data_IF_388833671486
#
_entry.id   IF_388833671486
#
_cell.length_a   1.000
_cell.length_b   1.000
_cell.length_c   1.000
_cell.angle_alpha   90.00
_cell.angle_beta   90.00
_cell.angle_gamma   90.00
#
_symmetry.space_group_name_H-M   'P 1'
#
loop_
_entity.id
_entity.type
_entity.pdbx_description
1 polymer ?
#
# COMPACT_ATOMS: atom_id res chain seq x y z
N UNK A 1 -15.79 66.91 12.69
CA UNK A 1 -14.79 66.19 13.98
C UNK A 1 -15.03 65.33 14.24
N UNK A 2 -14.75 64.29 14.22
CA UNK A 2 -14.55 62.77 15.40
C UNK A 2 -14.27 61.61 14.54
N UNK A 3 -12.55 61.71 14.74
CA UNK A 3 -11.93 59.80 13.85
C UNK A 3 -11.86 59.28 15.19
N UNK A 4 -12.67 58.71 15.52
CA UNK A 4 -12.25 57.26 16.34
C UNK A 4 -11.73 56.12 15.40
N UNK A 5 -10.50 55.75 16.26
CA UNK A 5 -8.91 55.23 15.71
C UNK A 5 -9.65 53.68 16.38
N UNK A 6 -9.32 52.88 15.28
CA UNK A 6 -9.62 51.46 15.28
C UNK A 6 -8.64 50.61 15.93
N UNK A 7 -8.72 49.60 16.91
CA UNK A 7 -7.82 49.36 18.07
C UNK A 7 -7.00 47.77 16.98
N UNK A 8 -5.70 48.37 17.08
CA UNK A 8 -5.06 46.93 17.23
C UNK A 8 -5.65 45.96 18.23
N UNK A 9 -5.07 44.64 17.83
CA UNK A 9 -5.02 43.79 18.69
C UNK A 9 -4.22 42.65 17.56
N UNK A 10 -2.80 42.74 18.63
CA UNK A 10 -1.80 42.24 18.33
C UNK A 10 -2.24 40.45 18.51
N UNK A 11 -2.38 39.21 18.31
CA UNK A 11 -2.42 38.25 18.31
C UNK A 11 -1.21 37.27 18.33
N UNK A 12 -0.66 37.29 19.69
CA UNK A 12 0.45 36.58 19.75
C UNK A 12 0.94 36.44 21.22
N UNK A 13 0.98 35.10 21.36
CA UNK A 13 1.43 34.04 22.38
C UNK A 13 0.22 32.94 23.29
N UNK A 14 -0.27 32.39 21.85
CA UNK A 14 -0.63 30.98 22.67
C UNK A 14 0.51 30.07 21.80
N UNK A 15 1.57 29.86 21.53
CA UNK A 15 2.53 28.90 20.82
C UNK A 15 3.59 28.65 21.94
N UNK A 16 4.04 27.20 22.35
CA UNK A 16 4.60 26.58 23.17
C UNK A 16 3.97 26.04 24.71
N UNK A 17 3.48 24.80 24.24
CA UNK A 17 3.70 23.14 25.36
C UNK A 17 3.75 22.24 24.94
N UNK A 18 4.91 22.18 24.19
CA UNK A 18 5.51 20.72 23.47
C UNK A 18 6.46 20.66 24.57
N UNK A 19 6.65 19.69 25.67
CA UNK A 19 7.39 18.84 26.05
C UNK A 19 7.92 18.13 25.40
N UNK A 20 8.98 17.50 25.95
CA UNK A 20 10.17 16.82 24.73
C UNK A 20 9.44 15.50 24.90
N UNK A 21 9.06 14.92 23.09
CA UNK A 21 8.22 14.01 22.79
C UNK A 21 9.06 12.90 23.49
N UNK A 22 8.47 11.88 24.58
CA UNK A 22 9.29 10.65 24.94
C UNK A 22 8.73 9.23 23.84
N UNK A 23 9.64 8.70 23.14
CA UNK A 23 9.27 7.88 22.37
C UNK A 23 8.87 6.66 23.11
N UNK A 24 8.00 5.90 22.70
CA UNK A 24 7.48 4.45 23.10
C UNK A 24 8.00 3.36 22.40
N UNK A 25 8.31 2.30 23.06
CA UNK A 25 8.77 1.00 22.80
C UNK A 25 7.35 0.76 22.40
N UNK A 26 7.19 0.03 21.30
CA UNK A 26 6.02 -1.12 20.57
C UNK A 26 6.45 -2.49 20.13
N UNK A 27 5.32 -3.55 20.57
CA UNK A 27 5.62 -5.01 20.21
C UNK A 27 4.41 -5.11 19.49
N UNK A 28 5.04 -5.56 18.01
CA UNK A 28 4.05 -5.88 17.15
C UNK A 28 3.79 -7.50 16.35
N UNK A 29 2.42 -8.10 17.09
CA UNK A 29 2.67 -9.67 16.23
C UNK A 29 1.22 -9.77 16.52
N UNK A 30 0.86 -11.02 16.00
CA UNK A 30 -0.10 -11.74 15.32
C UNK A 30 -0.33 -12.71 17.09
N UNK A 31 -1.84 -12.28 17.58
CA UNK A 31 -2.40 -12.92 18.23
C UNK A 31 -3.45 -13.85 18.58
N UNK A 32 -4.00 -14.23 17.60
CA UNK A 32 -5.23 -15.34 17.35
C UNK A 32 -5.03 -15.43 15.62
N UNK A 33 -5.79 -16.78 15.05
CA UNK A 33 -5.67 -17.18 14.46
C UNK A 33 -6.92 -16.06 13.21
N UNK A 34 -5.84 -15.77 11.91
CA UNK A 34 -6.89 -15.19 10.99
C UNK A 34 -6.57 -13.93 11.84
N UNK A 35 -6.19 -13.32 12.57
CA UNK A 35 -6.50 -11.67 12.96
C UNK A 35 -5.24 -11.07 12.24
N UNK A 36 -5.69 -9.71 11.99
CA UNK A 36 -4.34 -9.02 11.61
C UNK A 36 -3.37 -9.15 12.63
N UNK A 37 -1.89 -8.51 12.05
CA UNK A 37 -1.07 -8.09 13.36
C UNK A 37 -1.70 -6.92 14.50
N UNK A 38 -1.44 -6.88 15.48
CA UNK A 38 -1.54 -5.78 16.45
C UNK A 38 -0.28 -5.51 16.79
N UNK A 39 -0.36 -4.09 17.22
CA UNK A 39 0.28 -3.34 18.02
C UNK A 39 0.23 -2.48 19.03
N UNK A 40 1.39 -3.45 20.40
CA UNK A 40 0.83 -3.20 21.66
C UNK A 40 1.75 -1.63 22.27
N UNK A 41 1.81 -1.42 22.98
CA UNK A 41 2.32 -0.40 23.46
C UNK A 41 2.90 -0.97 25.10
N UNK A 42 4.37 -0.78 25.36
CA UNK A 42 4.98 -0.51 26.05
C UNK A 42 5.09 -0.15 27.07
N UNK A 43 3.70 -0.21 28.07
CA UNK A 43 3.17 0.91 28.81
C UNK A 43 3.98 0.74 30.15
N UNK A 44 4.03 -0.30 30.88
CA UNK A 44 4.35 -0.40 32.09
C UNK A 44 6.19 -1.22 32.25
N UNK A 45 7.08 -1.06 33.31
CA UNK A 45 8.05 -1.45 34.18
C UNK A 45 7.93 -2.32 34.74
N UNK A 46 8.29 -3.74 35.21
CA UNK A 46 8.12 -4.28 33.82
C UNK A 46 6.98 -4.77 33.32
N UNK A 47 6.91 -4.94 32.23
CA UNK A 47 6.17 -5.06 31.04
C UNK A 47 5.81 -6.39 30.99
N UNK A 48 5.34 -7.38 31.76
CA UNK A 48 5.07 -8.76 31.78
C UNK A 48 4.40 -9.46 30.31
N UNK A 49 4.98 -11.10 30.05
CA UNK A 49 4.41 -11.43 29.04
C UNK A 49 4.32 -12.79 29.09
N UNK A 50 2.81 -13.59 28.94
CA UNK A 50 3.01 -14.93 28.90
C UNK A 50 1.40 -15.59 28.70
N UNK A 51 1.31 -16.50 28.89
CA UNK A 51 -0.10 -17.40 28.73
C UNK A 51 -1.07 -16.62 29.56
N UNK A 52 -1.25 -16.11 30.67
CA UNK A 52 -1.71 -15.95 31.83
C UNK A 52 -2.62 -14.77 31.88
N UNK A 53 -3.78 -14.24 31.56
CA UNK A 53 -4.85 -13.33 31.13
C UNK A 53 -4.57 -12.10 32.15
N UNK A 54 -4.00 -12.14 33.30
CA UNK A 54 -3.44 -10.78 34.35
C UNK A 54 -2.07 -10.01 34.22
N UNK A 55 -1.95 -11.34 32.59
CA UNK A 55 -0.24 -9.86 32.56
C UNK A 55 -0.97 -8.91 31.33
N UNK A 56 0.23 -7.97 31.31
CA UNK A 56 0.27 -6.66 30.21
C UNK A 56 -0.27 -7.36 28.63
N UNK A 57 0.95 -8.25 28.34
CA UNK A 57 0.57 -9.16 26.77
C UNK A 57 0.19 -10.87 27.38
N UNK A 58 -0.94 -10.84 27.53
CA UNK A 58 -1.73 -12.26 27.38
C UNK A 58 -1.15 -12.96 26.11
N UNK A 59 -0.64 -14.02 26.37
CA UNK A 59 -0.81 -14.80 25.08
C UNK A 59 -1.13 -16.07 24.78
N UNK A 60 -2.16 -16.55 24.05
CA UNK A 60 -3.18 -17.24 24.07
C UNK A 60 -2.13 -18.97 22.95
N UNK A 61 -1.09 -19.43 23.81
CA UNK A 61 -0.26 -20.31 22.90
C UNK A 61 -0.18 -21.17 24.11
N UNK A 62 -0.18 -22.55 24.04
CA UNK A 62 0.19 -23.75 24.98
C UNK A 62 2.04 -23.64 25.18
N UNK A 63 2.29 -23.49 24.04
CA UNK A 63 3.81 -23.48 24.29
C UNK A 63 4.73 -22.13 25.02
N UNK A 64 3.53 -21.25 25.00
CA UNK A 64 3.94 -20.33 26.14
C UNK A 64 3.48 -20.77 27.77
N UNK A 65 4.85 -20.22 28.75
CA UNK A 65 4.65 -20.10 30.22
C UNK A 65 4.07 -19.10 30.49
N UNK A 66 2.47 -19.88 31.38
CA UNK A 66 1.93 -18.87 32.67
C UNK A 66 2.86 -17.60 32.82
N UNK A 67 4.07 -17.44 33.08
CA UNK A 67 4.61 -15.99 32.88
C UNK A 67 6.22 -16.46 31.72
N UNK A 68 6.44 -15.83 31.07
CA UNK A 68 7.22 -16.30 30.06
C UNK A 68 8.65 -15.13 29.92
N UNK A 69 8.27 -13.96 29.63
CA UNK A 69 9.30 -12.82 29.32
C UNK A 69 8.51 -11.52 30.07
N UNK A 70 9.95 -10.57 30.29
CA UNK A 70 9.55 -9.63 30.62
C UNK A 70 10.57 -8.54 30.07
N UNK A 71 9.68 -7.43 29.50
CA UNK A 71 10.60 -6.38 28.69
C UNK A 71 10.54 -5.22 30.31
N UNK A 72 11.69 -4.50 30.17
CA UNK A 72 12.04 -3.52 31.24
C UNK A 72 12.50 -2.83 30.64
N UNK A 73 12.70 -1.03 30.79
CA UNK A 73 13.55 0.03 30.91
C UNK A 73 14.45 0.46 32.24
N UNK A 74 15.93 0.37 31.09
CA UNK A 74 16.79 0.44 32.14
C UNK A 74 17.73 1.83 31.23
N UNK A 75 17.52 2.88 31.88
CA UNK A 75 18.47 3.89 31.22
C UNK A 75 17.86 4.38 30.32
N UNK A 76 16.79 4.63 29.59
CA UNK A 76 15.98 4.52 28.30
C UNK A 76 16.42 3.28 27.37
N UNK A 77 16.77 2.44 27.84
CA UNK A 77 17.03 1.35 26.78
C UNK A 77 15.95 0.34 26.98
N UNK A 78 15.39 -0.21 25.93
CA UNK A 78 14.72 -1.14 26.43
C UNK A 78 15.15 -2.51 26.48
N UNK A 79 15.10 -3.69 27.57
CA UNK A 79 15.71 -4.41 28.16
C UNK A 79 14.74 -5.95 28.28
N UNK A 80 15.27 -7.48 27.56
CA UNK A 80 14.27 -8.62 27.59
C UNK A 80 14.64 -9.63 28.52
N UNK A 81 14.00 -10.08 29.48
CA UNK A 81 14.47 -11.28 30.15
C UNK A 81 13.56 -12.31 29.96
N UNK A 82 14.24 -13.89 29.89
CA UNK A 82 12.95 -14.74 30.06
C UNK A 82 13.24 -15.19 31.86
N UNK A 83 11.81 -15.04 32.06
CA UNK A 83 11.29 -15.74 33.31
C UNK A 83 11.51 -17.08 33.87
N UNK A 84 12.24 -18.08 33.53
CA UNK A 84 13.18 -19.39 33.56
C UNK A 84 10.83 -20.30 32.66
N UNK A 85 11.04 -19.81 31.61
CA UNK A 85 10.22 -20.63 30.63
C UNK A 85 10.76 -21.86 30.28
N UNK A 86 9.31 -22.15 29.85
CA UNK A 86 9.68 -23.95 29.49
C UNK A 86 10.31 -24.13 28.03
N UNK A 87 9.92 -22.74 27.13
CA UNK A 87 10.91 -23.54 25.80
C UNK A 87 11.96 -22.06 25.65
N UNK A 88 11.97 -21.61 26.33
CA UNK A 88 13.38 -20.20 26.42
C UNK A 88 12.37 -19.20 25.47
N UNK A 89 13.00 -17.19 25.63
CA UNK A 89 12.87 -16.73 25.06
C UNK A 89 13.74 -16.48 24.15
N UNK A 90 13.57 -15.89 22.63
CA UNK A 90 14.58 -15.63 21.96
C UNK A 90 14.63 -14.48 21.57
N UNK A 91 15.58 -13.67 21.10
CA UNK A 91 15.90 -12.39 20.56
C UNK A 91 16.71 -12.52 18.72
N UNK A 92 16.53 -12.32 17.70
CA UNK A 92 16.28 -12.60 16.22
C UNK A 92 17.05 -13.86 16.01
N UNK A 93 16.26 -14.97 16.71
CA UNK A 93 16.23 -16.44 16.70
C UNK A 93 17.33 -16.99 17.53
N UNK A 94 18.22 -16.00 18.01
CA UNK A 94 19.07 -16.46 19.21
C UNK A 94 18.25 -17.05 20.84
N UNK A 95 18.41 -18.22 21.59
CA UNK A 95 17.97 -18.10 22.81
C UNK A 95 18.76 -16.57 23.51
N UNK A 96 17.81 -16.61 24.34
CA UNK A 96 18.72 -15.25 25.49
C UNK A 96 18.81 -15.82 26.11
N UNK A 97 20.54 -15.36 27.49
CA UNK A 97 20.33 -16.03 29.14
C UNK A 97 20.53 -14.91 29.49
N UNK A 98 19.86 -14.62 30.79
CA UNK A 98 19.76 -13.23 31.36
C UNK A 98 18.98 -12.15 30.78
N UNK A 99 19.83 -10.67 31.28
CA UNK A 99 19.31 -9.35 30.60
C UNK A 99 19.78 -9.47 29.50
N UNK A 100 19.15 -9.12 28.17
CA UNK A 100 19.92 -8.14 27.27
C UNK A 100 18.96 -6.89 26.56
N UNK A 101 19.92 -6.65 25.85
CA UNK A 101 19.14 -5.28 25.56
C UNK A 101 18.57 -5.58 24.36
N UNK A 102 17.64 -5.17 24.08
CA UNK A 102 16.56 -5.05 22.86
C UNK A 102 16.70 -3.26 21.95
N UNK A 103 16.68 -3.21 20.54
CA UNK A 103 16.25 -2.28 19.87
C UNK A 103 15.68 -2.56 19.06
N UNK A 104 15.14 -1.15 18.24
CA UNK A 104 14.42 -0.89 17.29
C UNK A 104 14.57 -1.89 15.97
N UNK A 105 13.61 -2.52 15.58
CA UNK A 105 13.76 -4.01 14.42
C UNK A 105 14.18 -5.01 15.31
N UNK A 106 14.34 -5.35 16.37
CA UNK A 106 14.39 -6.71 16.97
C UNK A 106 13.21 -7.46 16.68
N UNK A 107 13.58 -8.71 16.67
CA UNK A 107 12.01 -9.87 17.22
C UNK A 107 12.43 -10.29 18.88
N UNK A 108 11.61 -10.48 19.22
CA UNK A 108 11.82 -10.95 20.54
C UNK A 108 10.93 -12.43 19.96
N UNK A 109 10.91 -13.35 20.61
CA UNK A 109 10.24 -15.08 20.41
C UNK A 109 9.75 -15.21 21.54
N UNK A 110 8.69 -15.25 22.05
CA UNK A 110 8.05 -16.49 22.91
C UNK A 110 7.27 -17.20 23.14
N UNK A 111 7.51 -18.50 22.89
CA UNK A 111 6.95 -20.08 22.31
C UNK A 111 7.01 -19.79 20.91
N UNK A 112 5.86 -19.63 20.22
CA UNK A 112 5.39 -19.44 18.96
C UNK A 112 5.31 -18.27 18.36
N UNK A 113 5.13 -17.34 19.27
CA UNK A 113 4.94 -15.56 19.16
C UNK A 113 6.21 -15.32 18.97
N UNK A 114 5.97 -14.45 17.56
CA UNK A 114 7.00 -13.40 17.41
C UNK A 114 6.64 -11.78 17.69
N UNK A 115 7.28 -11.44 18.40
CA UNK A 115 7.44 -9.67 18.51
C UNK A 115 8.09 -8.83 17.73
N UNK A 116 7.68 -7.96 16.68
CA UNK A 116 8.48 -7.15 16.31
C UNK A 116 8.90 -5.54 17.12
N UNK A 117 9.91 -5.85 17.54
CA UNK A 117 10.14 -4.15 18.24
C UNK A 117 9.76 -3.14 17.58
N UNK A 118 9.19 -2.30 17.81
CA UNK A 118 8.92 -0.83 17.12
C UNK A 118 9.43 0.54 18.04
N UNK A 119 9.79 1.74 17.82
CA UNK A 119 9.80 2.80 18.42
C UNK A 119 9.06 4.01 17.94
N UNK A 120 7.81 4.28 17.92
CA UNK A 120 6.93 5.30 17.96
C UNK A 120 6.42 6.57 18.79
N UNK A 121 6.35 7.87 17.81
CA UNK A 121 5.89 9.37 18.38
C UNK A 121 4.28 8.75 18.29
N UNK A 122 4.45 9.64 19.64
CA UNK A 122 2.87 9.05 20.09
C UNK A 122 1.85 9.90 18.96
N UNK A 123 1.66 10.41 18.16
CA UNK A 123 0.58 11.41 17.64
C UNK A 123 -0.44 10.18 16.47
N UNK A 124 0.33 8.48 16.26
CA UNK A 124 -0.65 8.03 15.03
C UNK A 124 -0.71 6.39 15.77
N UNK A 125 -0.56 6.41 17.08
CA UNK A 125 -0.93 5.01 17.53
C UNK A 125 -2.10 4.34 18.29
N UNK A 126 -3.06 4.17 17.35
CA UNK A 126 -4.56 3.40 17.60
C UNK A 126 -4.17 2.37 18.52
N UNK A 127 -4.03 2.67 19.92
CA UNK A 127 -3.53 0.84 20.57
C UNK A 127 -4.79 -0.03 20.74
N UNK A 128 -4.38 -1.14 19.79
CA UNK A 128 -5.53 -2.03 19.90
C UNK A 128 -4.82 -2.99 20.61
N UNK A 129 -5.54 -2.91 21.78
CA UNK A 129 -5.11 -4.29 23.19
C UNK A 129 -6.41 -5.21 22.26
N UNK A 130 -6.04 -6.97 22.14
CA UNK A 130 -7.16 -7.44 22.40
C UNK A 130 -7.61 -7.65 23.20
N UNK A 131 -8.90 -6.91 22.97
CA UNK A 131 -10.40 -7.26 24.05
C UNK A 131 -10.75 -9.07 23.39
N UNK A 132 -10.65 -9.71 24.71
CA UNK A 132 -10.93 -10.99 24.70
C UNK A 132 -10.17 -11.96 23.56
N UNK A 133 -9.09 -12.94 23.68
CA UNK A 133 -9.13 -13.94 23.24
C UNK A 133 -9.34 -15.05 23.54
N UNK A 134 -11.23 -15.42 22.92
CA UNK A 134 -11.77 -16.09 23.26
C UNK A 134 -11.03 -18.09 21.99
N UNK A 135 -12.14 -18.98 22.62
CA UNK A 135 -11.42 -20.34 22.61
C UNK A 135 -11.58 -20.37 20.91
N UNK A 136 -10.44 -21.53 20.32
CA UNK A 136 -11.02 -22.72 19.57
C UNK A 136 -9.61 -23.26 19.32
N UNK A 137 -9.33 -24.15 18.85
CA UNK A 137 -7.88 -25.29 18.73
C UNK A 137 -7.66 -24.84 17.57
N UNK A 138 -5.98 -25.21 17.27
CA UNK A 138 -5.16 -25.47 16.08
C UNK A 138 -4.45 -24.02 15.62
N UNK A 139 -3.97 -23.62 15.96
CA UNK A 139 -2.82 -22.23 15.78
C UNK A 139 -1.81 -22.25 14.68
N UNK A 140 -1.46 -21.97 13.68
CA UNK A 140 -0.15 -21.98 13.40
C UNK A 140 0.54 -20.83 13.31
N UNK A 141 1.20 -20.53 14.12
CA UNK A 141 1.18 -19.02 14.51
C UNK A 141 2.98 -18.68 13.74
N UNK A 142 3.72 -19.95 13.28
CA UNK A 142 4.83 -19.60 12.51
C UNK A 142 4.40 -18.97 11.04
N UNK A 143 3.33 -19.61 10.45
CA UNK A 143 2.88 -19.01 9.30
C UNK A 143 2.54 -17.53 8.82
N UNK A 144 1.62 -17.19 10.20
CA UNK A 144 1.66 -15.49 10.05
C UNK A 144 2.29 -14.61 10.39
N UNK A 145 3.32 -15.09 11.38
CA UNK A 145 4.58 -14.47 11.56
C UNK A 145 5.58 -14.30 10.58
N UNK A 146 5.50 -15.34 9.76
CA UNK A 146 6.46 -15.25 8.46
C UNK A 146 5.92 -14.59 7.89
N UNK A 147 4.50 -14.77 7.26
CA UNK A 147 4.27 -13.55 6.75
C UNK A 147 4.64 -11.72 7.36
N UNK A 148 4.38 -11.47 8.22
CA UNK A 148 5.56 -10.17 8.59
C UNK A 148 6.49 -10.15 8.73
N UNK A 149 7.38 -11.01 8.86
CA UNK A 149 8.60 -11.03 8.61
C UNK A 149 9.03 -10.69 7.06
N UNK A 150 8.53 -11.48 6.02
CA UNK A 150 8.58 -11.05 5.00
C UNK A 150 8.12 -10.10 4.60
N UNK A 151 7.46 -9.23 4.89
CA UNK A 151 7.07 -7.95 4.48
C UNK A 151 7.75 -7.20 4.79
N UNK A 152 8.10 -7.25 7.02
CA UNK A 152 9.25 -6.03 6.89
C UNK A 152 10.64 -6.21 6.16
N UNK A 153 11.00 -7.54 5.98
CA UNK A 153 12.42 -8.02 4.94
C UNK A 153 12.27 -7.09 3.63
N UNK A 154 11.13 -7.72 2.77
CA UNK A 154 10.52 -6.92 1.59
C UNK A 154 10.74 -5.35 1.51
N UNK A 155 10.26 -4.82 2.75
CA UNK A 155 10.05 -3.77 2.35
C UNK A 155 11.61 -3.07 2.73
N UNK A 156 12.23 -3.44 3.64
CA UNK A 156 14.00 -3.44 4.02
C UNK A 156 14.66 -3.27 2.97
N UNK A 157 14.43 -4.47 2.11
CA UNK A 157 15.64 -5.02 1.25
C UNK A 157 14.88 -4.34 -0.27
N UNK A 158 14.08 -4.08 -0.05
CA UNK A 158 13.60 -3.16 -1.54
C UNK A 158 13.31 -4.34 -2.41
N UNK A 159 13.03 -5.88 -2.16
CA UNK A 159 13.29 -6.88 -3.09
C UNK A 159 11.78 -6.88 -3.92
N UNK A 160 11.24 -5.93 -4.69
CA UNK A 160 10.20 -6.16 -5.36
C UNK A 160 10.40 -6.53 -6.92
N UNK A 161 9.83 -6.81 -7.71
CA UNK A 161 10.42 -7.34 -9.17
C UNK A 161 9.89 -6.43 -9.58
N UNK A 162 10.38 -6.46 -11.04
CA UNK A 162 10.25 -5.54 -12.76
C UNK A 162 8.78 -6.25 -13.01
N UNK A 163 7.82 -6.34 -12.79
CA UNK A 163 6.76 -7.00 -13.09
C UNK A 163 5.83 -5.98 -14.01
N UNK A 164 5.22 -5.59 -15.33
CA UNK A 164 4.77 -4.82 -15.89
C UNK A 164 4.11 -5.58 -16.19
N UNK A 165 2.63 -5.11 -16.72
CA UNK A 165 1.70 -5.35 -17.80
C UNK A 165 1.14 -4.17 -18.70
N UNK A 166 2.00 -4.35 -20.16
CA UNK A 166 1.61 -3.40 -20.92
C UNK A 166 0.08 -3.09 -20.99
N UNK A 167 -0.23 -1.60 -21.41
CA UNK A 167 -1.61 -1.48 -22.15
C UNK A 167 -1.29 -1.14 -23.52
N UNK A 168 -2.16 -1.54 -24.40
CA UNK A 168 -2.35 -1.61 -26.13
C UNK A 168 -3.21 -0.19 -26.30
N UNK A 169 -3.05 0.07 -26.93
CA UNK A 169 -3.82 0.92 -28.37
C UNK A 169 -5.57 -0.25 -29.07
N UNK A 170 -6.30 -0.31 -28.76
CA UNK A 170 -7.11 -1.78 -28.97
C UNK A 170 -7.80 -1.59 -30.56
N UNK A 171 -6.99 -0.82 -31.37
CA UNK A 171 -7.10 -0.49 -32.44
C UNK A 171 -5.61 -1.22 -33.48
N UNK A 172 -4.80 -0.61 -33.02
CA UNK A 172 -3.53 -0.82 -33.74
C UNK A 172 -3.06 -2.17 -32.97
N UNK A 173 -2.80 -2.44 -31.65
CA UNK A 173 -2.37 -3.27 -30.54
C UNK A 173 -0.75 -2.93 -30.23
N UNK A 174 -0.67 -1.86 -30.46
CA UNK A 174 0.54 -1.50 -30.27
C UNK A 174 1.03 -0.87 -29.16
N UNK A 175 1.63 -1.46 -28.09
CA UNK A 175 2.08 -0.57 -26.52
C UNK A 175 2.07 0.66 -26.15
N UNK A 176 0.97 1.23 -26.03
CA UNK A 176 0.76 2.77 -25.17
C UNK A 176 1.86 2.79 -23.88
N UNK A 177 1.81 2.26 -23.27
CA UNK A 177 2.40 2.38 -22.06
C UNK A 177 2.63 0.87 -20.90
N UNK A 178 2.61 1.23 -19.97
CA UNK A 178 3.25 0.31 -18.65
C UNK A 178 2.49 0.64 -17.55
N UNK A 179 1.74 -0.91 -17.14
CA UNK A 179 1.40 -0.32 -15.67
C UNK A 179 2.48 -1.55 -15.07
N UNK A 180 2.73 -0.85 -13.55
CA UNK A 180 3.67 -1.53 -12.88
C UNK A 180 3.22 -2.38 -11.36
N UNK A 181 2.73 -3.59 -11.33
CA UNK A 181 2.32 -4.44 -10.51
C UNK A 181 2.81 -5.33 -9.91
N UNK A 182 3.52 -4.58 -8.31
CA UNK A 182 4.31 -5.67 -7.50
C UNK A 182 3.91 -6.70 -7.13
N UNK A 183 5.10 -7.48 -7.67
CA UNK A 183 5.63 -8.53 -7.38
C UNK A 183 6.58 -9.32 -6.24
N UNK A 184 6.95 -10.27 -5.71
CA UNK A 184 7.61 -10.43 -5.30
C UNK A 184 7.87 -11.98 -5.06
N UNK A 185 8.96 -12.42 -4.99
CA UNK A 185 9.85 -13.82 -4.55
C UNK A 185 9.83 -14.64 -3.34
N UNK A 186 8.78 -13.74 -2.00
CA UNK A 186 9.17 -14.27 -0.72
C UNK A 186 7.44 -14.64 -0.12
N UNK A 187 7.64 -15.53 -0.23
CA UNK A 187 6.12 -16.67 0.52
C UNK A 187 5.66 -15.74 1.28
N UNK A 188 4.41 -15.71 1.33
CA UNK A 188 2.98 -15.22 1.90
C UNK A 188 3.40 -13.94 1.63
N UNK A 189 3.94 -13.40 0.60
CA UNK A 189 4.20 -11.66 0.50
C UNK A 189 4.31 -12.13 -1.27
N UNK A 190 3.54 -12.23 -1.79
CA UNK A 190 4.43 -12.80 -3.16
C UNK A 190 3.36 -11.66 -4.41
N UNK A 191 2.37 -11.52 -3.80
CA UNK A 191 1.42 -10.49 -4.56
C UNK A 191 0.69 -9.48 -4.19
N UNK A 192 0.25 -7.93 -4.74
CA UNK A 192 0.13 -7.16 -3.47
C UNK A 192 -1.03 -7.45 -2.63
N UNK A 193 -2.34 -8.38 -2.88
CA UNK A 193 -3.30 -8.47 -2.01
C UNK A 193 -2.79 -9.02 -1.00
N UNK A 194 -1.41 -9.94 -0.92
CA UNK A 194 -1.28 -11.17 0.48
C UNK A 194 0.21 -9.65 0.98
N UNK A 195 0.79 -9.04 0.11
CA UNK A 195 1.35 -8.03 0.69
C UNK A 195 1.08 -6.71 1.47
N UNK A 196 -0.51 -5.97 0.63
CA UNK A 196 -1.25 -5.72 1.74
C UNK A 196 -2.10 -5.79 2.62
N UNK A 197 -2.65 -6.71 2.87
CA UNK A 197 -3.24 -7.59 3.79
C UNK A 197 -2.02 -7.41 4.81
N UNK A 198 -1.15 -7.56 5.04
CA UNK A 198 -0.43 -7.82 5.82
C UNK A 198 -0.06 -6.28 6.15
N UNK A 199 0.57 -4.99 5.06
CA UNK A 199 1.10 -3.82 5.64
C UNK A 199 0.13 -3.25 6.45
N UNK A 200 -1.53 -3.24 5.67
CA UNK A 200 -2.66 -2.76 6.78
C UNK A 200 -2.43 -3.11 7.91
N UNK A 201 -2.14 -4.22 8.28
CA UNK A 201 -2.04 -4.80 9.49
C UNK A 201 -1.40 -3.99 10.68
N UNK A 202 -0.18 -3.67 10.12
CA UNK A 202 0.60 -3.21 10.62
C UNK A 202 0.59 -1.56 10.82
N UNK A 203 -0.13 -0.86 10.17
CA UNK A 203 -0.07 0.83 10.08
C UNK A 203 1.08 0.72 8.69
N UNK A 204 1.91 -0.03 7.88
CA UNK A 204 2.79 0.30 6.97
C UNK A 204 2.20 0.24 5.07
N UNK A 205 1.14 0.14 5.03
CA UNK A 205 0.26 0.07 3.53
C UNK A 205 0.80 1.85 2.97
N UNK A 206 0.92 2.60 3.57
CA UNK A 206 1.57 3.62 2.98
C UNK A 206 2.75 3.87 2.27
N UNK A 207 3.96 2.64 3.64
CA UNK A 207 5.16 2.74 3.16
C UNK A 207 5.20 2.07 2.06
N UNK A 208 4.59 0.72 2.29
CA UNK A 208 4.47 -0.09 1.12
C UNK A 208 4.12 0.13 -0.33
N UNK A 209 2.92 1.30 -0.51
CA UNK A 209 2.41 1.75 -1.63
C UNK A 209 3.25 2.79 -2.61
N UNK A 210 4.17 3.47 -1.55
CA UNK A 210 4.76 4.50 -1.86
C UNK A 210 6.47 3.73 -2.52
N UNK A 211 6.92 2.78 -1.68
CA UNK A 211 8.32 1.62 -2.09
C UNK A 211 7.57 1.01 -3.59
N UNK A 212 6.51 0.63 -3.57
CA UNK A 212 6.24 0.35 -5.22
C UNK A 212 6.19 1.16 -5.70
N UNK A 213 5.85 2.23 -5.80
CA UNK A 213 6.25 3.54 -6.49
C UNK A 213 7.32 3.84 -7.00
N UNK A 214 8.29 3.77 -5.80
CA UNK A 214 9.37 3.83 -6.61
C UNK A 214 10.51 2.63 -6.80
N UNK A 215 10.21 1.97 -6.72
CA UNK A 215 10.97 0.36 -7.22
C UNK A 215 10.33 0.59 -8.76
N UNK A 216 8.99 0.38 -8.69
CA UNK A 216 8.52 0.45 -9.74
C UNK A 216 8.84 1.47 -10.65
N UNK A 217 9.50 2.31 -10.62
CA UNK A 217 9.72 3.56 -11.76
C UNK A 217 11.49 3.20 -11.58
N UNK A 218 12.08 3.07 -10.56
CA UNK A 218 13.31 2.51 -10.84
C UNK A 218 13.69 1.07 -11.88
N UNK A 219 12.80 0.39 -11.83
CA UNK A 219 12.87 -1.11 -12.54
C UNK A 219 12.55 -0.88 -14.26
N UNK A 220 11.71 0.77 -13.98
CA UNK A 220 11.15 0.94 -15.32
C UNK A 220 12.01 1.30 -16.64
N UNK A 221 13.44 1.49 -16.14
CA UNK A 221 14.80 1.33 -17.19
C UNK A 221 14.86 0.36 -18.29
N UNK A 222 13.81 -0.85 -17.75
CA UNK A 222 14.11 -2.37 -18.58
C UNK A 222 12.95 -1.33 -19.81
N UNK A 223 11.92 -0.53 -19.56
CA UNK A 223 11.26 -0.41 -20.32
C UNK A 223 11.19 0.44 -21.69
N UNK A 224 10.38 0.54 -23.20
CA UNK A 224 11.41 1.43 -24.50
C UNK A 224 11.34 2.99 -23.60
N UNK A 225 12.36 3.75 -23.94
CA UNK A 225 12.08 5.03 -23.57
C UNK A 225 10.85 5.60 -24.01
N UNK A 226 10.77 6.97 -23.45
CA UNK A 226 9.48 7.73 -23.47
C UNK A 226 7.99 6.85 -23.62
N UNK A 227 8.07 5.55 -23.15
CA UNK A 227 6.48 5.13 -22.64
C UNK A 227 5.72 5.82 -21.25
N UNK A 228 4.84 5.72 -20.76
CA UNK A 228 3.83 6.34 -19.85
C UNK A 228 4.07 4.96 -18.83
N UNK A 229 4.69 4.92 -17.62
CA UNK A 229 4.34 4.52 -16.67
C UNK A 229 3.09 4.36 -15.48
N UNK A 230 2.23 3.94 -15.75
CA UNK A 230 1.23 3.95 -14.61
C UNK A 230 1.78 3.35 -13.07
N UNK A 231 1.29 3.78 -12.43
CA UNK A 231 1.76 3.53 -10.97
C UNK A 231 0.29 4.15 -9.57
N UNK A 232 -0.25 3.30 -9.08
CA UNK A 232 -0.99 2.90 -8.22
C UNK A 232 -0.80 3.65 -7.06
N UNK A 233 -1.68 4.33 -6.61
CA UNK A 233 -1.83 4.62 -5.15
C UNK A 233 -2.63 4.14 -3.88
N UNK A 234 -2.25 3.75 -2.81
CA UNK A 234 -3.61 2.84 -1.95
C UNK A 234 -4.35 3.77 -1.37
N UNK A 235 -5.73 3.05 -1.23
CA UNK A 235 -6.90 3.88 -0.79
C UNK A 235 -6.97 4.84 0.12
N UNK A 236 -6.00 4.35 0.94
CA UNK A 236 -5.88 4.90 2.71
C UNK A 236 -4.70 6.09 2.43
N UNK A 237 -4.23 5.87 1.21
CA UNK A 237 -3.22 7.63 1.34
C UNK A 237 -3.48 8.92 1.00
N UNK A 238 -3.09 9.69 1.58
CA UNK A 238 -3.50 10.91 1.56
C UNK A 238 -2.71 11.54 0.22
N UNK A 239 -3.67 11.89 -0.67
CA UNK A 239 -3.19 12.31 -2.29
C UNK A 239 -2.31 13.79 -2.00
N UNK A 240 -2.46 14.48 -1.20
CA UNK A 240 -2.28 16.19 -1.30
C UNK A 240 -0.83 16.29 -0.48
N UNK A 241 -0.70 15.39 0.17
CA UNK A 241 0.21 15.63 1.68
C UNK A 241 1.51 14.43 0.96
N UNK A 242 1.18 13.18 0.37
CA UNK A 242 2.13 12.12 0.47
C UNK A 242 1.98 11.84 -0.88
N UNK A 243 1.09 11.48 -1.54
CA UNK A 243 1.27 11.12 -3.22
C UNK A 243 1.48 11.82 -4.36
N UNK A 244 1.26 13.07 -3.81
CA UNK A 244 1.74 14.35 -4.65
C UNK A 244 3.38 14.61 -4.53
N UNK A 245 3.69 14.99 -3.46
CA UNK A 245 5.17 14.89 -2.91
C UNK A 245 6.16 13.87 -3.86
N UNK A 246 5.55 12.72 -3.77
CA UNK A 246 6.23 11.53 -4.16
C UNK A 246 6.26 11.48 -5.42
N UNK A 247 5.34 11.90 -6.49
CA UNK A 247 5.23 11.78 -7.54
C UNK A 247 6.48 13.23 -7.79
N UNK A 248 6.50 14.27 -7.46
CA UNK A 248 7.40 15.06 -7.51
C UNK A 248 8.86 14.60 -7.50
N UNK A 249 9.32 14.01 -6.57
CA UNK A 249 10.65 13.08 -6.41
C UNK A 249 11.07 12.50 -7.44
N UNK A 250 9.69 11.56 -7.65
CA UNK A 250 9.93 10.77 -8.97
C UNK A 250 10.25 11.68 -10.65
N UNK A 251 9.59 12.01 -10.79
CA UNK A 251 9.35 13.30 -11.63
C UNK A 251 11.30 13.70 -11.76
N UNK A 252 11.57 14.27 -10.64
CA UNK A 252 12.54 14.82 -10.66
C UNK A 252 14.45 14.09 -10.89
N UNK A 253 13.87 12.68 -10.44
CA UNK A 253 14.62 11.67 -10.23
C UNK A 253 14.39 11.23 -11.91
N UNK A 254 13.69 10.55 -12.66
CA UNK A 254 13.49 10.60 -13.46
C UNK A 254 12.79 11.47 -14.89
N UNK A 255 13.25 12.32 -15.17
CA UNK A 255 12.96 13.45 -16.06
C UNK A 255 12.43 13.10 -17.20
N UNK A 256 13.27 11.37 -18.05
CA UNK A 256 12.83 11.11 -19.30
C UNK A 256 11.43 10.44 -19.34
N UNK A 257 10.85 9.70 -18.03
CA UNK A 257 9.81 8.87 -18.04
C UNK A 257 8.28 9.54 -17.93
N UNK A 258 7.67 9.76 -19.09
CA UNK A 258 6.16 10.05 -18.71
C UNK A 258 5.69 8.62 -17.42
N UNK A 259 4.83 9.87 -16.02
CA UNK A 259 4.68 9.08 -15.15
C UNK A 259 2.69 9.29 -15.12
N UNK A 260 2.15 8.58 -14.72
CA UNK A 260 1.03 8.60 -14.61
C UNK A 260 0.46 8.27 -13.02
N UNK A 261 0.09 8.88 -12.32
CA UNK A 261 -0.59 8.51 -10.75
C UNK A 261 -2.07 7.87 -11.05
N UNK A 262 -2.06 6.90 -10.63
CA UNK A 262 -3.23 6.01 -10.72
C UNK A 262 -4.10 6.51 -9.23
N UNK A 263 -5.27 6.58 -9.47
CA UNK A 263 -5.87 7.15 -7.75
C UNK A 263 -7.08 5.77 -8.13
N UNK A 264 -7.77 5.53 -6.75
CA UNK A 264 -8.81 4.76 -6.68
C UNK A 264 -10.33 5.63 -7.21
N UNK A 265 -11.09 5.31 -7.65
CA UNK A 265 -12.82 5.43 -7.98
C UNK A 265 -13.08 5.84 -6.56
N UNK A 266 -12.82 5.57 -5.20
CA UNK A 266 -13.26 6.05 -4.17
C UNK A 266 -13.48 7.84 -4.28
N UNK A 267 -12.13 8.41 -4.33
CA UNK A 267 -11.08 9.58 -4.38
C UNK A 267 -11.99 10.77 -5.50
N UNK A 268 -12.73 9.82 -6.42
CA UNK A 268 -13.58 10.53 -7.75
C UNK A 268 -14.87 11.30 -7.09
N UNK A 269 -15.11 10.52 -5.87
CA UNK A 269 -16.54 11.09 -5.06
C UNK A 269 -16.23 12.91 -4.11
N UNK A 270 -14.92 13.10 -4.42
CA UNK A 270 -14.63 14.63 -4.21
C UNK A 270 -14.07 15.23 -5.45
N UNK A 271 -14.68 15.69 -6.05
CA UNK A 271 -13.85 16.48 -7.00
C UNK A 271 -13.67 17.54 -6.80
N UNK A 272 -13.46 18.16 -6.17
CA UNK A 272 -12.95 19.32 -5.16
C UNK A 272 -11.22 18.88 -4.84
N UNK A 273 -11.06 17.95 -4.35
CA UNK A 273 -9.64 17.21 -4.28
C UNK A 273 -9.05 16.47 -5.53
N UNK A 274 -9.68 16.22 -6.71
CA UNK A 274 -9.02 15.56 -7.49
C UNK A 274 -8.47 16.87 -8.76
N UNK A 275 -9.33 17.97 -8.15
CA UNK A 275 -9.24 18.72 -9.15
C UNK A 275 -7.68 19.29 -8.69
N UNK A 276 -7.57 19.60 -7.43
CA UNK A 276 -6.20 19.98 -6.54
C UNK A 276 -5.07 18.78 -6.83
N UNK A 277 -5.31 17.87 -6.71
CA UNK A 277 -4.16 16.70 -7.33
C UNK A 277 -3.50 16.79 -8.80
N UNK A 278 -4.95 16.95 -9.75
CA UNK A 278 -4.29 17.21 -11.23
C UNK A 278 -3.87 18.67 -11.35
N UNK A 279 -4.11 19.51 -10.82
CA UNK A 279 -3.11 20.99 -10.50
C UNK A 279 -2.18 21.04 -10.47
N UNK A 280 -1.80 19.89 -8.72
CA UNK A 280 -0.63 19.98 -8.75
C UNK A 280 0.04 19.19 -9.64
N UNK A 281 -0.29 17.76 -9.69
CA UNK A 281 0.30 16.65 -10.56
C UNK A 281 1.32 17.64 -11.87
N UNK A 282 0.08 18.25 -12.86
CA UNK A 282 0.62 18.91 -14.11
C UNK A 282 1.59 20.22 -13.89
N UNK A 283 1.89 20.49 -12.83
CA UNK A 283 2.86 21.88 -12.71
C UNK A 283 4.10 20.72 -12.66
N UNK A 284 4.74 19.71 -12.88
CA UNK A 284 5.55 18.58 -13.45
C UNK A 284 5.08 17.79 -14.09
N UNK A 285 4.42 17.99 -14.64
CA UNK A 285 3.82 16.77 -16.41
C UNK A 285 3.83 15.34 -15.34
N UNK A 286 3.17 15.18 -14.37
CA UNK A 286 2.86 14.08 -14.18
C UNK A 286 1.22 14.49 -14.75
N UNK A 287 0.74 12.36 -15.57
CA UNK A 287 -0.89 12.98 -15.67
C UNK A 287 -1.66 11.55 -14.57
N UNK A 288 -2.77 12.15 -14.51
CA UNK A 288 -4.15 11.19 -13.47
C UNK A 288 -4.74 10.32 -14.05
N UNK A 289 -4.67 9.34 -13.46
CA UNK A 289 -5.53 8.20 -14.33
C UNK A 289 -6.68 7.65 -13.21
N UNK A 290 -8.02 7.91 -12.95
CA UNK A 290 -8.63 6.99 -12.58
C UNK A 290 -9.03 5.18 -12.91
N UNK A 291 -8.97 4.88 -11.57
CA UNK A 291 -8.67 2.86 -11.81
C UNK A 291 -9.78 2.73 -11.14
N UNK A 292 -10.23 1.19 -11.54
CA UNK A 292 -11.44 0.94 -11.20
C UNK A 292 -12.94 1.36 -11.62
N UNK A 293 -13.11 2.18 -12.57
CA UNK A 293 -14.69 3.22 -12.94
C UNK A 293 -15.17 2.18 -13.59
N UNK A 294 -16.62 2.05 -12.70
CA UNK A 294 -17.66 1.28 -12.56
C UNK A 294 -17.70 0.29 -11.62
N UNK A 295 -16.63 -0.19 -10.72
CA UNK A 295 -17.24 -1.01 -9.86
C UNK A 295 -17.92 -0.62 -9.10
N UNK A 296 -18.58 0.63 -9.04
CA UNK A 296 -19.97 1.37 -8.30
C UNK A 296 -19.87 2.28 -7.14
N UNK A 297 -18.66 2.92 -7.19
CA UNK A 297 -18.62 4.18 -5.90
C UNK A 297 -18.92 5.74 -6.81
N UNK A 298 -18.35 5.69 -7.72
CA UNK A 298 -18.45 7.09 -8.68
C UNK A 298 -19.54 6.83 -9.71
N UNK A 299 -20.08 8.25 -9.68
CA UNK A 299 -21.49 8.28 -11.21
C UNK A 299 -20.70 9.56 -12.24
N UNK A 300 -21.17 9.05 -13.06
CA UNK A 300 -21.36 9.64 -14.74
C UNK A 300 -20.74 11.25 -14.05
N UNK A 301 -21.65 11.68 -13.53
CA UNK A 301 -21.54 13.05 -13.26
C UNK A 301 -20.02 13.52 -12.21
N UNK A 302 -19.84 12.77 -11.28
CA UNK A 302 -18.33 12.92 -10.77
C UNK A 302 -17.56 13.15 -11.55
N UNK A 303 -17.31 11.76 -12.91
CA UNK A 303 -16.17 11.88 -13.44
C UNK A 303 -16.17 13.04 -14.75
N UNK A 304 -17.23 13.81 -14.92
CA UNK A 304 -17.34 14.97 -15.40
C UNK A 304 -16.51 16.12 -14.94
N UNK A 305 -16.92 16.24 -13.62
CA UNK A 305 -16.40 17.21 -12.61
C UNK A 305 -15.09 16.78 -11.95
N UNK A 306 -14.53 15.46 -12.01
CA UNK A 306 -13.39 15.56 -11.59
C UNK A 306 -12.60 14.95 -12.62
N UNK A 307 -11.82 16.05 -13.59
CA UNK A 307 -10.88 15.77 -14.53
C UNK A 307 -9.29 14.94 -14.52
N UNK A 308 -9.36 14.33 -15.08
CA UNK A 308 -8.50 13.32 -15.39
C UNK A 308 -7.49 13.36 -17.03
N UNK A 309 -6.67 12.78 -17.03
CA UNK A 309 -5.91 12.68 -18.18
C UNK A 309 -5.83 10.88 -19.05
N UNK A 310 -6.29 9.78 -17.96
CA UNK A 310 -6.84 8.83 -18.40
C UNK A 310 -8.10 8.20 -17.21
N UNK A 311 -8.77 7.15 -17.74
CA UNK A 311 -10.27 7.08 -17.37
C UNK A 311 -9.87 5.44 -17.67
N UNK A 312 -9.74 4.33 -16.53
CA UNK A 312 -9.84 2.55 -16.45
C UNK A 312 -11.13 2.40 -16.21
N UNK A 313 -11.82 1.72 -16.94
CA UNK A 313 -13.22 0.99 -16.77
C UNK A 313 -12.40 -0.25 -16.22
N UNK A 314 -13.32 -1.01 -15.10
CA UNK A 314 -13.31 -2.14 -14.47
C UNK A 314 -13.78 -3.06 -15.87
N UNK A 315 -13.15 -4.43 -15.15
CA UNK A 315 -13.18 -5.40 -15.84
C UNK A 315 -14.31 -5.99 -15.85
N UNK A 316 -15.05 -6.28 -14.68
CA UNK A 316 -16.52 -6.32 -14.73
C UNK A 316 -17.61 -5.49 -15.56
N UNK A 317 -17.40 -4.05 -15.63
CA UNK A 317 -17.91 -3.61 -16.46
C UNK A 317 -17.94 -3.90 -17.81
N UNK A 318 -17.04 -4.24 -18.43
CA UNK A 318 -16.26 -5.04 -19.56
C UNK A 318 -16.79 -6.21 -19.97
N UNK A 319 -16.98 -6.81 -18.88
CA UNK A 319 -17.73 -7.91 -19.33
C UNK A 319 -19.20 -8.14 -19.52
N UNK A 320 -19.86 -7.15 -18.27
CA UNK A 320 -21.27 -6.80 -18.64
C UNK A 320 -21.79 -6.38 -19.73
N UNK A 321 -20.93 -5.65 -20.83
CA UNK A 321 -21.43 -5.13 -21.79
C UNK A 321 -21.17 -5.90 -22.57
N UNK A 322 -20.86 -7.23 -22.29
CA UNK A 322 -21.44 -8.06 -23.65
C UNK A 322 -22.99 -8.77 -24.00
N UNK A 323 -23.42 -8.40 -22.91
CA UNK A 323 -25.41 -8.68 -22.74
C UNK A 323 -26.18 -7.85 -23.02
N UNK A 324 -25.61 -6.98 -22.96
CA UNK A 324 -26.44 -5.67 -23.22
C UNK A 324 -27.76 -5.52 -24.35
N UNK A 325 -28.67 -4.47 -24.12
CA UNK A 325 -29.29 -4.60 -25.28
C UNK A 325 -28.54 -3.28 -26.31
N UNK A 326 -28.98 -3.43 -27.53
CA UNK A 326 -28.75 -2.09 -28.44
C UNK A 326 -28.91 -0.65 -28.06
N UNK A 327 -29.69 -0.72 -27.30
CA UNK A 327 -29.98 0.93 -26.77
C UNK A 327 -28.81 1.03 -25.77
N UNK A 328 -28.52 0.15 -24.27
CA UNK A 328 -27.63 0.32 -23.59
C UNK A 328 -26.09 0.33 -24.29
N UNK A 329 -25.52 -0.40 -25.39
CA UNK A 329 -24.97 -0.36 -26.04
C UNK A 329 -24.74 0.69 -26.80
N UNK A 330 -25.51 1.82 -27.11
CA UNK A 330 -25.09 3.06 -27.80
C UNK A 330 -24.82 4.20 -26.92
N UNK A 331 -26.00 4.13 -26.15
CA UNK A 331 -25.36 4.76 -24.52
C UNK A 331 -24.02 4.84 -24.01
N UNK A 332 -23.23 3.69 -23.75
CA UNK A 332 -22.15 3.74 -23.51
C UNK A 332 -21.28 4.09 -24.94
N UNK A 333 -21.75 3.66 -26.19
CA UNK A 333 -20.83 4.43 -27.27
C UNK A 333 -20.72 6.08 -26.78
N UNK A 334 -22.20 6.40 -26.52
CA UNK A 334 -22.32 7.99 -26.41
C UNK A 334 -21.61 8.75 -25.05
N UNK A 335 -21.16 8.05 -24.22
CA UNK A 335 -20.93 7.84 -22.64
C UNK A 335 -18.77 8.17 -23.05
N UNK A 336 -18.89 6.87 -23.94
CA UNK A 336 -17.05 6.81 -24.13
C UNK A 336 -16.74 8.32 -25.05
N UNK A 337 -17.35 8.53 -26.47
CA UNK A 337 -17.47 9.86 -26.93
C UNK A 337 -17.53 11.05 -26.35
N UNK A 338 -18.72 11.09 -25.18
CA UNK A 338 -18.52 11.96 -24.20
C UNK A 338 -17.28 12.72 -23.76
N UNK A 339 -16.73 11.58 -22.95
CA UNK A 339 -15.36 11.16 -22.23
C UNK A 339 -14.07 11.67 -23.07
N UNK A 340 -14.00 11.39 -24.20
CA UNK A 340 -12.96 11.85 -25.21
C UNK A 340 -13.00 13.15 -25.21
N UNK A 341 -14.25 13.46 -26.00
CA UNK A 341 -13.88 15.07 -25.95
C UNK A 341 -13.91 16.19 -25.32
N UNK A 342 -14.16 15.86 -23.82
CA UNK A 342 -13.49 16.14 -22.77
C UNK A 342 -11.52 16.23 -22.93
N UNK A 343 -11.39 15.36 -23.46
CA UNK A 343 -9.47 15.05 -23.84
C UNK A 343 -8.80 13.96 -23.12
N UNK A 344 -10.01 13.26 -21.79
CA UNK A 344 -9.84 11.75 -21.38
C UNK A 344 -9.30 10.58 -22.32
N UNK A 345 -8.48 10.01 -21.81
CA UNK A 345 -7.70 8.64 -22.93
C UNK A 345 -8.60 8.05 -22.31
N UNK A 346 -9.15 7.24 -22.84
CA UNK A 346 -10.41 5.65 -21.83
C UNK A 346 -9.57 4.26 -22.22
N UNK A 347 -9.85 3.50 -21.00
CA UNK A 347 -8.96 2.07 -21.17
C UNK A 347 -9.79 0.94 -20.89
N UNK A 348 -10.22 0.10 -21.28
CA UNK A 348 -10.71 -0.99 -20.83
C UNK A 348 -9.78 -1.99 -20.61
N UNK A 349 -10.10 -2.56 -18.80
CA UNK A 349 -9.25 -3.54 -18.62
C UNK A 349 -10.21 -4.71 -18.27
N UNK A 350 -9.49 -6.01 -17.90
CA UNK A 350 -9.83 -7.13 -18.12
C UNK A 350 -9.77 -7.81 -18.93
N UNK A 351 -9.72 -7.07 -20.53
CA UNK A 351 -10.11 -7.95 -21.88
C UNK A 351 -9.07 -9.07 -22.06
N UNK A 352 -9.81 -9.95 -22.00
CA UNK A 352 -9.52 -11.69 -21.83
C UNK A 352 -10.06 -12.65 -23.40
N UNK A 353 -10.94 -12.23 -23.60
CA UNK A 353 -11.37 -12.70 -24.94
C UNK A 353 -11.22 -11.68 -26.06
N UNK A 354 -10.84 -12.28 -27.72
CA UNK A 354 -11.22 -11.29 -28.49
C UNK A 354 -12.50 -10.94 -28.74
N UNK A 355 -13.44 -11.37 -28.62
CA UNK A 355 -14.83 -11.09 -28.09
C UNK A 355 -14.77 -9.72 -27.57
N UNK A 356 -14.06 -9.37 -26.31
CA UNK A 356 -14.05 -8.15 -25.41
C UNK A 356 -13.10 -7.48 -26.46
N UNK A 357 -12.24 -7.60 -26.90
CA UNK A 357 -11.33 -6.96 -27.72
C UNK A 357 -12.38 -6.22 -28.78
N UNK A 358 -13.04 -6.92 -29.34
CA UNK A 358 -13.84 -6.71 -30.77
C UNK A 358 -15.05 -5.23 -30.24
N UNK A 359 -15.90 -6.02 -28.82
CA UNK A 359 -16.38 -4.90 -28.43
C UNK A 359 -15.98 -4.02 -27.74
N UNK A 360 -14.95 -3.58 -27.10
CA UNK A 360 -13.88 -2.39 -26.79
C UNK A 360 -13.58 -1.77 -28.31
N UNK A 361 -13.25 -2.13 -29.22
CA UNK A 361 -13.06 -1.24 -30.62
C UNK A 361 -14.01 -0.80 -31.50
N UNK A 362 -15.13 -1.60 -31.10
CA UNK A 362 -16.54 -0.94 -31.59
C UNK A 362 -17.65 -0.18 -30.85
N UNK A 363 -17.02 -0.48 -29.60
CA UNK A 363 -17.49 0.55 -28.47
C UNK A 363 -16.68 2.28 -28.61
N UNK A 364 -15.58 1.98 -28.82
CA UNK A 364 -14.58 3.29 -29.17
C UNK A 364 -13.37 3.49 -28.43
N UNK A 365 -13.36 2.49 -27.52
CA UNK A 365 -11.91 3.08 -26.47
C UNK A 365 -11.09 2.98 -27.12
N UNK A 366 -10.08 3.64 -26.10
CA UNK A 366 -8.50 4.00 -26.80
C UNK A 366 -8.07 3.05 -26.82
N UNK A 367 -7.49 2.59 -25.26
CA UNK A 367 -6.61 1.93 -24.83
C UNK A 367 -7.53 0.48 -24.13
N UNK A 368 -6.67 -0.53 -24.11
CA UNK A 368 -7.30 -2.03 -23.31
C UNK A 368 -5.96 -2.47 -22.90
N UNK A 369 -5.96 -3.23 -21.72
CA UNK A 369 -5.63 -3.88 -21.11
C UNK A 369 -6.07 -5.16 -20.84
N UNK A 370 -4.93 -6.60 -20.58
CA UNK A 370 -5.82 -7.45 -20.71
C UNK A 370 -5.27 -8.46 -21.04
N UNK A 371 -5.65 -10.26 -20.30
CA UNK A 371 -4.38 -11.42 -21.24
C UNK A 371 -4.84 -11.36 -22.44
N UNK A 372 -5.69 -11.34 -23.04
CA UNK A 372 -5.77 -11.52 -24.76
C UNK A 372 -5.01 -10.77 -25.00
N UNK A 373 -4.24 -9.30 -24.60
CA UNK A 373 -3.44 -8.31 -25.30
C UNK A 373 -1.82 -8.87 -24.77
N UNK A 374 -1.97 -8.89 -23.42
CA UNK A 374 -0.44 -9.22 -22.67
C UNK A 374 -1.08 -9.81 -21.62
N UNK A 375 -0.21 -10.48 -21.01
CA UNK A 375 0.21 -10.83 -19.52
C UNK A 375 0.92 -9.79 -18.61
N UNK A 376 0.74 -9.92 -17.49
CA UNK A 376 1.72 -9.07 -16.46
C UNK A 376 2.95 -10.13 -16.49
N UNK A 377 4.38 -9.28 -16.92
CA UNK A 377 5.61 -10.12 -17.13
C UNK A 377 6.64 -9.73 -16.24
N UNK A 378 7.47 -10.25 -15.67
CA UNK A 378 8.67 -9.78 -15.13
C UNK A 378 9.64 -9.36 -16.44
N UNK A 379 10.06 -8.32 -16.66
CA UNK A 379 10.74 -7.60 -17.54
C UNK A 379 12.37 -7.35 -17.41
N UNK A 380 12.95 -7.39 -18.10
CA UNK A 380 14.41 -7.57 -18.01
C UNK A 380 15.10 -6.48 -19.23
N UNK A 381 16.31 -5.72 -18.76
CA UNK A 381 16.83 -4.71 -19.57
C UNK A 381 17.27 -5.44 -21.04
N UNK A 382 17.08 -4.81 -21.50
CA UNK A 382 17.25 -5.53 -22.86
C UNK A 382 18.72 -6.13 -22.95
N UNK A 383 19.80 -5.65 -22.20
CA UNK A 383 21.26 -6.01 -22.34
C UNK A 383 21.54 -7.05 -22.07
N UNK A 384 20.63 -7.46 -20.65
CA UNK A 384 19.93 -9.13 -20.47
C UNK A 384 19.49 -10.62 -21.56
N UNK A 385 18.40 -9.43 -22.57
CA UNK A 385 17.72 -10.24 -23.21
C UNK A 385 18.77 -11.18 -24.49
N UNK A 386 19.72 -10.48 -24.68
CA UNK A 386 20.44 -11.32 -25.50
C UNK A 386 21.48 -12.34 -24.86
N UNK A 387 21.88 -12.82 -23.99
CA UNK A 387 22.31 -13.91 -22.99
C UNK A 387 21.35 -15.01 -22.68
N UNK A 388 20.30 -15.31 -22.90
CA UNK A 388 18.85 -15.91 -23.08
C UNK A 388 18.77 -16.96 -24.00
N UNK A 389 19.34 -16.23 -25.56
CA UNK A 389 18.74 -16.81 -26.63
C UNK A 389 19.92 -18.25 -27.60
N UNK A 390 21.24 -18.11 -26.16
CA UNK A 390 22.01 -19.09 -26.19
C UNK A 390 21.98 -20.29 -25.23
N UNK A 391 21.22 -21.15 -25.20
CA UNK A 391 21.40 -21.99 -24.35
C UNK A 391 19.95 -23.48 -24.73
#
# INVERSE_FOLDING_TARGET
MTSVTTKNRSVSDHLRHSGPMVPKFTLTGIFSRGALPQTVIVTRNPFRIGRRADLELSLNSPVVSGRHAELFKVNGRLRLRDTSSTNGTFLNGTKITGEVEVDEGDWVEVGDVHLKVGIHEVDNLKQTIPQECMRTSEYDGKTEVSRLRALLELIETRALAPCFQPIHCVNTLDVHGYEYLARSSVEGVRNPGEMFAVAESVGREIDLSLLCREVGTEHSVCLPARTPLFLNTHPGEPLMEVAVPQMRKLRERFPGRPLVLEIHEAAITEPGLVRNVRAALREFNVQLAFDDFGAGQARIRELICAPSDYIKFDAALIRDLQDVSDDQFSLFQSIIRGIRSEGAITVAEGVETEQMLQLCQEIGFDLGQGYVLSRPAIMQPASLRDQTAFL
#
